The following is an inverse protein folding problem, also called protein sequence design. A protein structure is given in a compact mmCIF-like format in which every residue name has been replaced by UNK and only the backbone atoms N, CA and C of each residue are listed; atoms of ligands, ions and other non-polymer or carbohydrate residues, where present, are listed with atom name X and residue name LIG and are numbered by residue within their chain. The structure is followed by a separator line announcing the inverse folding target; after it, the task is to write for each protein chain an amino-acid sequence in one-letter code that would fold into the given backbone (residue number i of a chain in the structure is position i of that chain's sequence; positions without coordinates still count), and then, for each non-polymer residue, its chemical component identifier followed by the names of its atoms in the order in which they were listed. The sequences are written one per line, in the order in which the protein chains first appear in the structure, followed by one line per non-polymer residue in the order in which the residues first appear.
data_IF_919884490573
#
_entry.id   IF_919884490573
#
_cell.length_a   1.000
_cell.length_b   1.000
_cell.length_c   1.000
_cell.angle_alpha   90.00
_cell.angle_beta   90.00
_cell.angle_gamma   90.00
#
_symmetry.space_group_name_H-M   'P 1'
#
loop_
_entity.id
_entity.type
_entity.pdbx_description
1 polymer ?
#
# COMPACT_ATOMS: atom_id res chain seq x y z
N UNK A 1 3.04 -4.00 -7.36
CA UNK A 1 2.83 -5.08 -6.40
C UNK A 1 2.13 -5.54 -7.58
N UNK A 2 2.26 -7.44 -7.84
CA UNK A 2 2.16 -8.36 -8.52
C UNK A 2 0.21 -7.91 -8.10
N UNK A 3 -0.70 -8.17 -8.94
CA UNK A 3 -2.00 -8.24 -8.60
C UNK A 3 -2.59 -9.59 -9.84
N UNK A 4 -2.31 -10.61 -8.41
CA UNK A 4 -2.74 -12.33 -8.89
C UNK A 4 -3.65 -12.55 -8.01
N UNK A 5 -3.97 -13.85 -7.97
CA UNK A 5 -4.75 -14.80 -7.00
C UNK A 5 -3.94 -16.12 -7.57
N UNK A 6 -3.58 -16.60 -6.64
CA UNK A 6 -3.44 -17.73 -6.98
C UNK A 6 -4.45 -19.12 -5.96
N UNK A 7 -4.58 -20.05 -6.02
CA UNK A 7 -5.44 -20.90 -5.96
C UNK A 7 -4.95 -22.17 -6.14
N UNK A 8 -5.40 -23.05 -5.08
CA UNK A 8 -5.58 -24.88 -5.84
C UNK A 8 -6.83 -25.46 -5.95
N UNK A 9 -7.01 -25.64 -6.59
CA UNK A 9 -8.11 -27.03 -7.66
C UNK A 9 -8.06 -28.50 -7.30
N UNK A 10 -9.25 -28.26 -6.31
CA UNK A 10 -9.18 -30.14 -5.73
C UNK A 10 -10.53 -30.63 -6.90
N UNK A 11 -10.61 -31.59 -6.71
CA UNK A 11 -11.24 -32.51 -7.36
C UNK A 11 -12.79 -31.78 -7.17
N UNK A 12 -13.15 -31.89 -6.05
CA UNK A 12 -14.49 -31.73 -5.33
C UNK A 12 -14.79 -29.90 -5.14
N UNK A 13 -13.51 -29.22 -4.60
CA UNK A 13 -13.52 -27.63 -4.62
C UNK A 13 -12.06 -27.34 -4.96
N UNK A 14 -12.63 -25.60 -4.92
CA UNK A 14 -11.58 -24.99 -5.29
C UNK A 14 -10.92 -23.69 -4.16
N UNK A 15 -9.71 -24.23 -3.29
CA UNK A 15 -9.22 -23.22 -2.06
C UNK A 15 -8.84 -22.31 -2.64
N UNK A 16 -9.16 -20.94 -2.86
CA UNK A 16 -8.73 -19.71 -2.82
C UNK A 16 -8.62 -19.05 -1.66
N UNK A 17 -8.11 -19.19 -0.53
CA UNK A 17 -7.23 -18.27 0.73
C UNK A 17 -7.08 -16.65 0.45
N UNK A 18 -6.73 -15.67 1.44
CA UNK A 18 -6.41 -14.34 1.56
C UNK A 18 -4.87 -14.12 1.17
N UNK A 19 -4.55 -15.08 0.79
CA UNK A 19 -2.93 -15.25 0.54
C UNK A 19 -2.71 -15.85 -0.51
N UNK A 20 -1.19 -15.65 -0.87
CA UNK A 20 -0.51 -16.41 -2.70
C UNK A 20 0.09 -17.57 -2.47
N UNK A 21 0.24 -17.61 -1.33
CA UNK A 21 1.63 -19.14 -0.97
C UNK A 21 1.02 -20.27 -1.39
N UNK A 22 1.40 -20.70 -2.54
CA UNK A 22 0.43 -22.57 -2.87
C UNK A 22 0.85 -23.57 -1.45
N UNK A 23 2.33 -23.51 -1.51
CA UNK A 23 3.43 -24.04 -0.42
C UNK A 23 2.36 -23.84 0.99
N UNK A 24 1.76 -22.77 1.75
CA UNK A 24 1.03 -22.50 1.95
C UNK A 24 -0.33 -23.36 2.74
N UNK A 25 -0.85 -23.35 1.47
CA UNK A 25 -2.12 -23.66 0.47
C UNK A 25 -2.27 -25.35 1.08
N UNK A 26 -1.06 -25.66 0.79
CA UNK A 26 -0.85 -27.56 0.67
C UNK A 26 -0.86 -27.58 2.48
N UNK A 27 0.15 -26.93 3.05
CA UNK A 27 0.49 -26.98 4.12
C UNK A 27 -1.19 -27.22 5.11
N UNK A 28 -1.69 -25.94 5.08
CA UNK A 28 -2.93 -25.56 5.68
C UNK A 28 -4.02 -26.93 5.28
N UNK A 29 -3.80 -27.19 4.18
CA UNK A 29 -4.72 -28.74 3.69
C UNK A 29 -4.24 -30.05 3.65
N UNK A 30 -2.96 -30.00 5.17
CA UNK A 30 -1.99 -31.71 4.95
C UNK A 30 -2.10 -32.25 3.99
N UNK A 31 -1.73 -31.38 2.77
CA UNK A 31 -0.88 -32.12 1.26
C UNK A 31 -0.05 -32.11 1.44
N UNK A 32 1.17 -33.46 0.84
CA UNK A 32 2.26 -33.52 0.50
C UNK A 32 2.43 -33.05 -0.71
N UNK A 33 3.71 -31.93 -0.33
CA UNK A 33 4.05 -31.44 -2.13
C UNK A 33 5.10 -32.14 -2.59
N UNK A 34 4.54 -33.31 -3.05
CA UNK A 34 5.03 -34.49 -3.83
C UNK A 34 4.78 -34.82 -5.37
N UNK A 35 5.36 -35.51 -6.28
CA UNK A 35 5.13 -35.86 -7.49
C UNK A 35 3.64 -37.02 -7.46
N UNK A 36 3.21 -37.41 -6.08
CA UNK A 36 2.38 -38.38 -6.30
C UNK A 36 0.88 -37.46 -6.09
N UNK A 37 0.94 -36.22 -4.95
CA UNK A 37 -0.29 -35.68 -4.64
C UNK A 37 -0.75 -34.79 -6.12
N UNK A 38 0.48 -34.22 -6.48
CA UNK A 38 0.39 -33.43 -8.16
C UNK A 38 -0.40 -34.12 -9.07
N UNK A 39 0.09 -35.54 -9.12
CA UNK A 39 -0.68 -36.24 -10.09
C UNK A 39 -1.80 -36.42 -9.73
N UNK A 40 -2.36 -36.54 -8.94
CA UNK A 40 -3.42 -37.09 -8.57
C UNK A 40 -4.59 -35.75 -7.55
N UNK A 41 -4.53 -35.32 -6.95
CA UNK A 41 -5.15 -34.54 -5.93
C UNK A 41 -5.40 -32.82 -6.16
N UNK A 42 -4.03 -32.69 -6.55
CA UNK A 42 -4.32 -31.02 -6.71
C UNK A 42 -3.66 -30.30 -8.66
N UNK A 43 -3.92 -29.30 -7.99
CA UNK A 43 -3.79 -28.58 -9.12
C UNK A 43 -3.59 -26.86 -8.93
N UNK A 44 -2.17 -26.37 -8.74
CA UNK A 44 -2.11 -24.78 -8.51
C UNK A 44 -2.39 -24.32 -10.29
N UNK A 45 -2.83 -22.94 -9.38
CA UNK A 45 -3.17 -21.90 -10.82
C UNK A 45 -3.32 -20.68 -10.10
N UNK A 46 -2.42 -19.88 -10.64
CA UNK A 46 -2.32 -18.46 -11.18
C UNK A 46 -3.43 -17.91 -12.06
N UNK A 47 -4.59 -16.74 -11.26
CA UNK A 47 -5.22 -16.57 -11.78
C UNK A 47 -5.03 -14.94 -12.10
N UNK A 48 -4.63 -13.87 -12.94
CA UNK A 48 -3.71 -13.06 -13.41
C UNK A 48 -4.98 -11.93 -14.14
N UNK A 49 -5.17 -10.55 -13.83
CA UNK A 49 -5.84 -9.44 -14.65
C UNK A 49 -5.11 -9.05 -16.26
N UNK A 50 -5.66 -8.87 -17.09
CA UNK A 50 -4.66 -8.32 -17.95
C UNK A 50 -3.11 -7.20 -17.91
N UNK A 51 -2.39 -7.84 -18.50
CA UNK A 51 -1.12 -7.27 -18.17
C UNK A 51 -1.13 -5.65 -18.63
N UNK A 52 -2.02 -4.81 -19.13
CA UNK A 52 -2.21 -3.70 -19.62
C UNK A 52 -3.11 -2.64 -18.10
N UNK A 53 -3.49 -3.40 -17.50
CA UNK A 53 -4.74 -2.66 -16.35
C UNK A 53 -4.08 -3.43 -14.94
N UNK A 54 -3.62 -4.87 -14.60
CA UNK A 54 -3.16 -5.39 -13.70
C UNK A 54 -4.25 -4.95 -12.69
N UNK A 55 -5.50 -4.67 -12.83
CA UNK A 55 -6.82 -4.38 -12.33
C UNK A 55 -7.39 -5.45 -11.20
N UNK A 56 -7.72 -5.89 -10.08
CA UNK A 56 -8.56 -6.64 -9.97
C UNK A 56 -10.06 -6.43 -9.63
N UNK A 57 -10.63 -5.42 -9.87
CA UNK A 57 -11.55 -4.56 -10.96
C UNK A 57 -11.87 -5.12 -12.43
N UNK A 58 -10.74 -5.50 -12.93
CA UNK A 58 -11.20 -6.48 -14.62
C UNK A 58 -12.26 -7.61 -14.33
N UNK A 59 -13.20 -7.63 -15.45
CA UNK A 59 -14.34 -8.60 -15.27
C UNK A 59 -13.22 -10.52 -15.26
N UNK A 60 -13.89 -10.90 -15.02
CA UNK A 60 -13.23 -12.34 -14.79
C UNK A 60 -13.06 -13.15 -15.98
N UNK A 61 -13.63 -12.81 -16.80
CA UNK A 61 -13.67 -13.72 -18.07
C UNK A 61 -12.37 -13.01 -19.25
N UNK A 62 -11.84 -11.82 -18.69
CA UNK A 62 -10.73 -11.43 -19.18
C UNK A 62 -9.37 -11.58 -18.19
N UNK A 63 -9.59 -12.66 -17.97
CA UNK A 63 -8.01 -12.87 -16.94
C UNK A 63 -7.79 -14.35 -17.28
N UNK A 64 -6.66 -14.35 -17.00
CA UNK A 64 -5.79 -15.52 -17.44
C UNK A 64 -5.40 -16.67 -16.67
N UNK A 65 -5.70 -17.74 -17.10
CA UNK A 65 -5.08 -18.89 -15.48
C UNK A 65 -4.61 -20.06 -16.10
N UNK A 66 -3.27 -19.58 -15.68
CA UNK A 66 -2.39 -20.63 -15.65
C UNK A 66 -2.19 -21.47 -15.04
N UNK A 67 -1.43 -22.51 -15.09
CA UNK A 67 -1.16 -24.17 -14.20
C UNK A 67 0.49 -23.79 -14.44
N UNK A 68 0.98 -23.56 -12.65
CA UNK A 68 1.96 -23.52 -11.86
C UNK A 68 2.19 -24.76 -11.49
N UNK A 69 2.17 -25.73 -12.49
CA UNK A 69 3.03 -27.39 -12.24
C UNK A 69 2.81 -27.98 -13.51
N UNK A 70 4.17 -28.84 -13.42
CA UNK A 70 4.20 -29.82 -14.61
C UNK A 70 3.61 -30.75 -14.53
N UNK A 71 2.88 -31.64 -13.82
CA UNK A 71 1.98 -32.72 -13.71
C UNK A 71 0.80 -32.16 -13.05
N UNK A 72 -0.18 -32.89 -13.82
CA UNK A 72 -2.02 -32.63 -13.24
C UNK A 72 -2.53 -33.85 -13.38
N UNK A 73 -3.40 -34.14 -12.46
CA UNK A 73 -4.13 -34.93 -12.26
C UNK A 73 -5.44 -35.62 -13.61
N UNK A 74 -5.52 -36.47 -14.25
CA UNK A 74 -6.22 -36.78 -15.08
C UNK A 74 -7.69 -36.28 -15.59
N UNK A 75 -7.95 -35.87 -13.83
CA UNK A 75 -9.85 -35.28 -13.80
C UNK A 75 -9.56 -33.90 -14.13
N UNK A 76 -8.36 -33.34 -13.91
CA UNK A 76 -8.18 -31.83 -14.40
C UNK A 76 -8.44 -31.27 -15.85
N UNK A 77 -9.64 -30.33 -16.10
CA UNK A 77 -10.10 -29.97 -17.37
C UNK A 77 -10.02 -28.27 -17.51
N UNK A 78 -9.13 -28.06 -17.77
CA UNK A 78 -8.94 -26.22 -17.77
C UNK A 78 -10.14 -25.49 -18.07
N UNK A 79 -10.70 -26.12 -18.50
CA UNK A 79 -12.35 -25.40 -19.49
C UNK A 79 -12.93 -25.09 -18.04
N UNK A 80 -13.43 -26.32 -18.09
CA UNK A 80 -14.16 -26.82 -16.75
C UNK A 80 -14.16 -26.32 -15.59
N UNK A 81 -12.40 -26.07 -14.79
CA UNK A 81 -12.20 -26.07 -13.57
C UNK A 81 -12.03 -24.08 -13.87
N UNK A 82 -12.11 -23.93 -15.07
CA UNK A 82 -11.65 -22.17 -14.93
C UNK A 82 -12.97 -21.60 -14.41
N UNK A 83 -14.20 -22.34 -15.07
CA UNK A 83 -15.79 -21.59 -13.80
C UNK A 83 -15.09 -21.82 -12.67
N UNK A 84 -14.89 -22.57 -12.19
CA UNK A 84 -14.65 -22.90 -10.94
C UNK A 84 -13.85 -22.48 -9.79
N UNK A 85 -12.96 -21.81 -10.75
CA UNK A 85 -11.58 -20.58 -10.13
C UNK A 85 -12.46 -19.19 -10.53
N UNK A 86 -12.70 -19.14 -11.17
CA UNK A 86 -14.20 -17.66 -11.64
C UNK A 86 -14.68 -17.39 -10.03
N UNK A 87 -15.37 -18.72 -10.25
CA UNK A 87 -16.84 -18.95 -9.07
C UNK A 87 -15.69 -18.12 -7.63
N UNK A 88 -14.45 -18.92 -7.50
CA UNK A 88 -13.97 -18.64 -5.99
C UNK A 88 -13.26 -17.67 -5.70
N UNK A 89 -12.76 -17.04 -7.07
CA UNK A 89 -12.42 -15.86 -6.99
C UNK A 89 -13.19 -14.33 -6.71
N UNK A 90 -14.40 -14.88 -7.47
CA UNK A 90 -15.11 -13.76 -7.21
C UNK A 90 -15.92 -13.97 -5.57
N UNK A 91 -15.45 -14.82 -4.88
CA UNK A 91 -16.06 -14.76 -3.75
C UNK A 91 -14.73 -14.13 -2.83
N UNK A 92 -13.74 -14.11 -3.18
CA UNK A 92 -12.98 -13.58 -2.83
C UNK A 92 -12.43 -12.12 -2.94
N UNK A 93 -12.67 -11.67 -4.12
CA UNK A 93 -13.03 -10.59 -4.38
C UNK A 93 -13.93 -9.68 -3.96
N UNK A 94 -15.34 -10.11 -3.33
CA UNK A 94 -16.04 -9.27 -2.63
C UNK A 94 -16.17 -8.94 -1.45
N UNK A 95 -14.91 -9.65 -0.60
CA UNK A 95 -14.45 -9.42 0.62
C UNK A 95 -13.36 -8.34 0.23
N UNK A 96 -12.87 -8.85 -0.37
CA UNK A 96 -11.11 -7.53 -0.44
C UNK A 96 -11.08 -6.55 -1.68
N UNK A 97 -12.31 -6.38 -2.60
CA UNK A 97 -12.17 -5.47 -3.43
C UNK A 97 -12.94 -4.64 -3.64
N UNK A 98 -13.12 -3.08 -2.92
CA UNK A 98 -14.27 -2.05 -2.63
C UNK A 98 -14.21 -1.26 -3.83
N UNK A 99 -15.04 -1.29 -4.60
CA UNK A 99 -15.02 -0.09 -6.33
C UNK A 99 -16.02 0.87 -5.48
N UNK A 100 -16.57 1.16 -4.20
CA UNK A 100 -17.57 2.41 -3.89
C UNK A 100 -17.84 1.71 -2.36
N UNK A 101 -18.58 3.34 -1.86
CA UNK A 101 -19.37 2.81 -0.77
C UNK A 101 -18.64 3.03 0.56
N UNK A 102 -19.09 2.54 1.43
CA UNK A 102 -18.43 2.74 2.92
C UNK A 102 -17.81 1.50 3.73
N UNK A 103 -16.69 1.26 3.42
CA UNK A 103 -16.27 -0.09 4.42
C UNK A 103 -15.12 -0.34 5.74
N UNK A 104 -15.42 -1.14 6.63
CA UNK A 104 -14.97 -1.05 7.78
C UNK A 104 -13.44 -1.93 7.67
N UNK A 105 -12.60 -2.04 7.88
CA UNK A 105 -11.09 -3.20 7.85
C UNK A 105 -10.89 -3.27 8.90
N UNK A 106 -10.29 -4.30 10.03
CA UNK A 106 -9.81 -4.46 11.01
C UNK A 106 -8.78 -5.42 11.00
N UNK A 107 -8.57 -6.09 9.71
CA UNK A 107 -7.63 -7.11 9.74
C UNK A 107 -7.49 -7.60 7.93
N UNK A 108 -6.22 -7.99 7.47
CA UNK A 108 -6.24 -8.75 6.24
C UNK A 108 -5.45 -7.56 5.43
N UNK A 109 -5.63 -7.88 3.86
CA UNK A 109 -5.45 -6.98 3.27
C UNK A 109 -6.50 -6.92 2.13
N UNK A 110 -7.17 -5.64 1.87
CA UNK A 110 -8.07 -4.94 0.93
C UNK A 110 -7.20 -3.76 0.13
N UNK A 111 -8.22 -3.79 -1.39
CA UNK A 111 -8.14 -3.21 -2.41
C UNK A 111 -9.09 -2.21 -2.76
N UNK A 112 -8.79 -1.03 -2.81
CA UNK A 112 -9.98 -0.24 -2.86
C UNK A 112 -10.10 0.70 -4.26
N UNK A 113 -10.63 1.03 -4.99
CA UNK A 113 -10.63 1.39 -6.15
C UNK A 113 -12.07 2.53 -6.40
N UNK A 114 -11.72 3.22 -7.55
CA UNK A 114 -13.28 4.57 -7.70
C UNK A 114 -13.18 5.35 -6.93
N UNK A 115 -14.68 5.43 -5.99
CA UNK A 115 -14.89 6.15 -4.52
C UNK A 115 -14.90 5.57 -3.64
N UNK A 116 -14.36 4.72 -3.03
CA UNK A 116 -14.70 3.73 -2.31
C UNK A 116 -13.81 4.47 -1.14
N UNK A 117 -14.27 4.46 0.16
CA UNK A 117 -14.28 4.89 1.35
C UNK A 117 -13.62 3.86 2.58
N UNK A 118 -12.63 3.67 2.95
CA UNK A 118 -11.70 2.54 3.48
C UNK A 118 -11.70 3.05 4.99
N UNK A 119 -11.99 2.49 6.45
CA UNK A 119 -11.51 2.69 7.35
C UNK A 119 -11.18 1.98 8.14
N UNK A 120 -9.67 2.03 8.13
CA UNK A 120 -8.48 0.78 8.20
C UNK A 120 -8.39 0.77 9.94
N UNK A 121 -8.73 -0.62 10.79
CA UNK A 121 -7.99 -0.71 12.14
C UNK A 121 -7.48 -1.71 12.45
N UNK A 122 -6.19 -1.25 13.60
CA UNK A 122 -5.47 -2.59 13.93
C UNK A 122 -4.22 -2.74 12.73
N UNK A 123 -4.39 -3.97 12.51
CA UNK A 123 -3.40 -4.50 11.76
C UNK A 123 -3.77 -4.63 10.49
N UNK A 124 -5.08 -3.90 9.83
CA UNK A 124 -5.74 -3.64 8.18
C UNK A 124 -4.29 -3.59 6.98
N UNK A 125 -4.37 -3.67 6.38
CA UNK A 125 -3.43 -3.34 4.89
C UNK A 125 -4.51 -2.85 4.05
N UNK A 126 -4.30 -1.92 3.40
CA UNK A 126 -5.22 -1.10 2.31
C UNK A 126 -4.33 -0.58 1.32
N UNK A 127 -4.15 -0.90 0.45
CA UNK A 127 -4.02 -0.78 -1.04
C UNK A 127 -5.26 0.14 -1.82
N UNK A 128 -5.06 1.37 -1.96
CA UNK A 128 -5.74 2.21 -2.44
C UNK A 128 -5.25 3.40 -4.18
N UNK A 129 -6.28 3.14 -4.67
CA UNK A 129 -6.33 3.67 -6.10
C UNK A 129 -7.24 4.64 -6.68
N UNK A 130 -7.48 5.28 -7.73
CA UNK A 130 -8.30 6.32 -8.65
C UNK A 130 -8.40 7.46 -7.30
N UNK A 131 -9.72 7.43 -6.87
CA UNK A 131 -9.98 8.61 -5.65
C UNK A 131 -10.34 8.35 -4.55
N UNK A 132 -10.41 7.15 -4.45
CA UNK A 132 -10.42 6.26 -2.98
C UNK A 132 -10.44 7.32 -1.70
N UNK A 133 -11.35 6.66 -0.63
CA UNK A 133 -10.71 8.37 0.45
C UNK A 133 -10.11 6.71 1.55
N UNK A 134 -9.30 7.11 2.81
CA UNK A 134 -9.03 6.00 3.48
C UNK A 134 -8.69 6.58 4.76
N UNK A 135 -9.06 6.26 5.88
CA UNK A 135 -8.86 6.92 7.31
C UNK A 135 -8.18 5.89 7.90
N UNK A 136 -6.98 5.84 8.44
CA UNK A 136 -6.25 4.81 9.18
C UNK A 136 -6.23 5.05 10.37
N UNK A 137 -6.32 3.93 11.35
CA UNK A 137 -5.76 3.80 12.85
C UNK A 137 -5.21 2.80 13.57
N UNK A 138 -4.35 3.48 14.34
CA UNK A 138 -3.72 2.45 14.76
C UNK A 138 -2.34 1.64 14.28
N UNK A 139 -2.28 0.58 13.69
CA UNK A 139 -0.72 -0.02 12.65
C UNK A 139 -1.43 0.09 11.59
N UNK A 140 -2.93 -0.04 11.24
CA UNK A 140 -3.22 -0.10 9.72
C UNK A 140 -1.97 0.18 8.91
N UNK A 141 -1.68 -0.48 7.88
CA UNK A 141 -1.21 0.28 6.55
C UNK A 141 -1.56 0.42 5.22
N UNK A 142 -1.36 1.46 5.04
CA UNK A 142 -1.71 2.27 3.55
C UNK A 142 -0.66 2.43 2.55
N UNK A 143 -1.14 1.68 1.55
CA UNK A 143 -0.46 2.10 0.03
C UNK A 143 -1.43 2.80 -0.81
N UNK A 144 -1.10 4.02 -0.94
CA UNK A 144 -2.40 5.06 -1.85
C UNK A 144 -1.46 5.77 -3.14
N UNK A 145 -2.18 5.53 -4.23
CA UNK A 145 -1.68 5.31 -5.56
C UNK A 145 -2.68 6.43 -6.24
N UNK A 146 -3.00 7.16 -7.49
CA UNK A 146 -3.46 8.04 -8.00
C UNK A 146 -3.75 9.25 -7.61
N UNK A 147 -5.07 9.47 -7.38
CA UNK A 147 -5.52 10.47 -6.08
C UNK A 147 -5.92 10.47 -5.50
N UNK A 148 -5.54 9.09 -5.00
CA UNK A 148 -6.27 8.73 -3.52
C UNK A 148 -5.68 10.01 -1.83
N UNK A 149 -6.96 9.99 -1.12
CA UNK A 149 -6.86 10.85 -0.13
C UNK A 149 -6.49 9.76 1.17
N UNK A 150 -5.12 10.01 2.01
CA UNK A 150 -5.45 9.36 3.49
C UNK A 150 -5.59 10.30 4.55
N UNK A 151 -6.18 9.97 5.69
CA UNK A 151 -6.31 10.49 6.63
C UNK A 151 -5.54 9.74 7.67
N UNK A 152 -4.60 9.66 8.50
CA UNK A 152 -3.74 8.72 9.58
C UNK A 152 -4.01 9.47 11.08
N UNK A 153 -4.24 8.47 11.83
CA UNK A 153 -3.83 8.91 13.53
C UNK A 153 -3.05 7.85 13.95
N UNK A 154 -2.18 8.34 14.75
CA UNK A 154 -1.63 7.41 15.25
C UNK A 154 -0.30 6.59 14.84
N UNK A 155 0.37 5.75 14.43
CA UNK A 155 1.28 5.04 14.34
C UNK A 155 1.41 4.23 12.84
N UNK A 156 0.55 5.02 11.94
CA UNK A 156 -0.05 4.42 10.29
C UNK A 156 1.47 4.62 9.63
N UNK A 157 1.69 3.87 9.46
CA UNK A 157 2.84 3.39 7.72
C UNK A 157 1.87 3.79 6.65
N UNK A 158 2.27 4.86 5.77
CA UNK A 158 1.73 5.06 4.60
C UNK A 158 2.86 5.28 3.39
N UNK A 159 2.71 4.78 2.54
CA UNK A 159 3.53 5.21 1.06
C UNK A 159 2.58 5.71 0.05
N UNK A 160 2.71 6.38 -0.47
CA UNK A 160 2.29 7.82 -1.03
C UNK A 160 2.67 8.01 -2.64
N UNK A 161 1.94 7.51 -3.39
CA UNK A 161 2.58 7.11 -4.89
C UNK A 161 1.72 8.52 -5.98
N UNK A 162 2.36 8.69 -7.12
CA UNK A 162 1.34 9.83 -8.14
C UNK A 162 0.79 11.09 -7.26
N UNK A 163 -0.44 11.33 -7.81
CA UNK A 163 -1.27 12.83 -6.81
C UNK A 163 -1.95 12.45 -5.51
N UNK A 164 -1.33 11.45 -4.87
CA UNK A 164 -2.00 11.23 -3.43
C UNK A 164 -1.61 12.06 -2.52
N UNK A 165 -2.83 12.36 -1.71
CA UNK A 165 -2.99 13.05 -0.46
C UNK A 165 -3.05 12.66 0.89
N UNK A 166 -2.30 12.91 1.24
CA UNK A 166 -1.78 12.48 2.53
C UNK A 166 -2.11 13.41 4.01
N UNK A 167 -2.50 13.34 4.99
CA UNK A 167 -2.94 14.15 6.00
C UNK A 167 -2.05 13.33 7.51
N UNK A 168 -0.98 13.63 8.04
CA UNK A 168 -0.42 12.38 8.82
C UNK A 168 -0.57 13.11 10.46
N UNK A 169 -1.44 12.35 11.22
CA UNK A 169 -0.95 12.61 12.37
C UNK A 169 -0.41 12.09 13.62
N UNK A 170 -0.28 12.43 14.47
CA UNK A 170 0.53 11.45 15.47
C UNK A 170 1.68 11.05 15.28
N UNK A 171 2.46 9.95 15.22
CA UNK A 171 3.52 9.43 14.95
C UNK A 171 3.80 8.87 13.77
N UNK A 172 2.89 8.81 12.92
CA UNK A 172 2.46 8.58 11.54
C UNK A 172 3.86 8.27 10.62
N UNK A 173 4.37 7.20 10.00
CA UNK A 173 5.48 7.75 8.97
C UNK A 173 4.86 7.47 7.68
N UNK A 174 5.56 8.45 6.90
CA UNK A 174 4.75 8.69 5.51
C UNK A 174 5.88 8.81 4.70
N UNK A 175 6.31 8.11 3.71
CA UNK A 175 7.27 7.77 2.38
C UNK A 175 5.83 8.25 1.33
N UNK A 176 6.35 10.16 0.83
CA UNK A 176 6.48 10.46 -0.51
C UNK A 176 7.15 10.33 -2.05
N UNK A 177 6.28 9.88 -3.16
CA UNK A 177 6.79 9.76 -4.09
C UNK A 177 5.97 10.81 -5.26
N UNK A 178 6.78 10.76 -6.13
CA UNK A 178 6.63 11.52 -7.46
C UNK A 178 5.74 12.94 -7.09
N UNK A 179 4.66 13.01 -7.14
CA UNK A 179 3.52 14.72 -6.87
C UNK A 179 3.05 14.18 -5.76
N UNK A 180 3.35 13.35 -4.55
CA UNK A 180 2.23 13.24 -3.37
C UNK A 180 2.50 14.57 -2.58
N UNK A 181 1.31 15.14 -1.84
CA UNK A 181 1.04 15.86 -1.05
C UNK A 181 1.10 15.99 0.26
N UNK A 182 1.88 15.64 1.14
CA UNK A 182 1.59 15.39 2.94
C UNK A 182 1.36 16.78 3.69
N UNK A 183 0.60 16.42 4.54
CA UNK A 183 0.16 17.52 5.61
C UNK A 183 0.91 16.37 6.58
N UNK A 184 2.06 17.13 7.39
CA UNK A 184 2.43 16.61 8.43
C UNK A 184 2.57 17.17 9.72
N UNK A 185 1.32 16.26 11.15
CA UNK A 185 1.11 17.21 12.11
C UNK A 185 1.67 16.46 13.20
N UNK A 186 2.31 17.23 14.50
CA UNK A 186 2.28 16.79 15.78
C UNK A 186 3.58 15.90 15.59
N UNK A 187 3.82 14.83 15.77
CA UNK A 187 5.60 13.77 15.45
C UNK A 187 5.37 13.29 14.12
N UNK A 188 4.33 13.49 13.14
CA UNK A 188 4.44 13.05 12.26
C UNK A 188 5.81 12.81 11.45
N UNK A 189 6.50 11.87 10.59
CA UNK A 189 7.81 12.02 10.23
C UNK A 189 7.63 11.60 8.77
N UNK A 190 8.17 12.44 7.69
CA UNK A 190 7.56 12.23 6.08
C UNK A 190 9.10 12.01 5.64
N UNK A 191 9.17 11.05 4.71
CA UNK A 191 10.41 11.18 3.70
C UNK A 191 9.47 11.15 2.40
N UNK A 192 9.98 12.88 1.87
CA UNK A 192 9.71 13.12 0.43
C UNK A 192 10.65 13.15 -0.42
N UNK A 193 10.15 12.54 -1.81
CA UNK A 193 11.07 11.83 -2.75
C UNK A 193 10.69 12.85 -4.41
N UNK A 194 11.26 12.87 -5.35
CA UNK A 194 11.26 12.94 -6.35
C UNK A 194 10.46 14.67 -6.39
N UNK A 195 9.46 14.68 -6.69
CA UNK A 195 8.85 16.32 -6.95
C UNK A 195 7.83 16.32 -5.46
N UNK A 196 7.48 15.35 -4.56
CA UNK A 196 6.30 15.08 -3.68
C UNK A 196 6.40 16.34 -2.79
N UNK A 197 5.14 17.35 -2.26
CA UNK A 197 4.96 18.41 -1.24
C UNK A 197 4.52 18.18 -0.04
N UNK A 198 5.56 18.65 0.62
CA UNK A 198 5.20 18.97 1.90
C UNK A 198 5.07 20.24 2.66
N UNK A 199 3.54 20.01 3.76
CA UNK A 199 3.61 20.99 4.66
C UNK A 199 3.85 20.09 6.10
N UNK A 200 4.90 21.23 6.70
CA UNK A 200 4.92 20.36 8.11
C UNK A 200 4.61 21.28 8.99
N UNK A 201 4.03 21.06 10.42
CA UNK A 201 3.45 21.60 11.57
C UNK A 201 4.06 21.14 13.10
N UNK A 202 4.07 21.80 13.70
CA UNK A 202 4.26 21.40 15.20
C UNK A 202 5.64 21.38 15.22
N UNK A 203 6.06 19.67 15.93
CA UNK A 203 7.06 19.13 15.58
C UNK A 203 7.70 17.88 14.50
N UNK A 204 6.79 18.02 13.81
CA UNK A 204 7.05 17.09 12.49
C UNK A 204 8.70 16.94 12.07
N UNK A 205 8.84 15.88 11.42
CA UNK A 205 10.25 15.73 10.88
C UNK A 205 10.17 15.41 9.46
N UNK A 206 10.81 16.10 8.56
CA UNK A 206 11.09 15.83 7.50
C UNK A 206 12.43 15.53 6.54
N UNK A 207 12.10 14.42 6.05
CA UNK A 207 13.57 14.28 4.88
C UNK A 207 13.12 14.28 3.58
N UNK A 208 13.85 15.42 2.60
CA UNK A 208 13.56 15.93 1.49
C UNK A 208 14.57 15.25 0.41
N UNK A 209 14.52 14.77 -0.68
CA UNK A 209 15.15 14.31 -1.53
C UNK A 209 14.62 14.74 -2.81
N UNK A 210 15.66 14.85 -3.81
CA UNK A 210 15.43 15.38 -5.15
C UNK A 210 15.42 16.71 -5.21
N UNK A 211 14.02 17.22 -6.23
CA UNK A 211 13.16 18.19 -6.22
C UNK A 211 11.89 18.48 -4.98
N UNK A 212 11.78 17.73 -4.32
CA UNK A 212 10.74 17.93 -3.41
C UNK A 212 10.84 19.32 -2.74
N UNK A 213 9.25 19.92 -2.44
CA UNK A 213 8.90 21.27 -1.70
C UNK A 213 8.55 21.09 -0.51
N UNK A 214 9.23 21.25 0.68
CA UNK A 214 8.64 21.72 1.64
C UNK A 214 8.65 23.12 2.46
N UNK A 215 7.49 23.21 3.10
CA UNK A 215 6.97 24.30 4.03
C UNK A 215 7.20 23.77 5.44
N UNK A 216 7.71 24.45 5.98
CA UNK A 216 7.96 24.00 7.52
C UNK A 216 7.94 25.12 8.58
N UNK A 217 6.58 24.87 9.71
CA UNK A 217 5.95 25.47 10.37
C UNK A 217 6.30 25.38 11.92
N UNK A 218 6.07 25.92 13.03
CA UNK A 218 6.62 26.23 13.88
C UNK A 218 7.94 25.46 14.81
N UNK A 219 8.50 24.06 14.94
CA UNK A 219 9.46 23.18 15.78
C UNK A 219 9.47 22.76 14.46
N UNK A 220 8.81 22.66 13.72
CA UNK A 220 9.54 21.47 13.00
C UNK A 220 11.20 21.15 11.95
N UNK A 221 10.95 20.04 11.75
CA UNK A 221 12.62 19.58 11.47
C UNK A 221 12.96 19.44 10.17
N UNK A 222 13.37 19.46 9.33
CA UNK A 222 13.84 19.65 7.70
C UNK A 222 15.33 19.14 7.70
N UNK A 223 15.32 18.01 6.88
CA UNK A 223 16.99 17.57 6.77
C UNK A 223 16.56 17.91 5.05
N UNK A 224 17.04 18.36 4.30
CA UNK A 224 17.15 18.79 2.84
C UNK A 224 18.23 18.18 2.15
N UNK A 225 18.15 17.54 1.13
CA UNK A 225 19.06 16.76 0.33
C UNK A 225 19.23 17.36 -0.92
N UNK A 226 19.66 17.17 -2.33
CA UNK A 226 20.02 17.53 -3.29
C UNK A 226 19.92 18.90 -3.70
N UNK A 227 18.45 18.83 -4.89
CA UNK A 227 18.05 20.46 -4.85
C UNK A 227 16.60 20.26 -4.03
N UNK A 228 16.07 19.62 -3.04
CA UNK A 228 15.02 20.59 -2.11
C UNK A 228 15.17 21.37 -1.90
N UNK A 229 13.64 22.18 -1.74
CA UNK A 229 13.32 23.20 -1.77
C UNK A 229 12.79 23.52 -0.43
N UNK A 230 13.30 24.35 0.54
CA UNK A 230 12.29 24.30 1.87
C UNK A 230 12.40 25.79 2.09
N UNK A 231 10.81 26.70 2.13
CA UNK A 231 10.71 27.08 3.31
C UNK A 231 10.18 27.16 4.63
N UNK A 232 10.95 27.76 5.43
CA UNK A 232 11.10 27.59 6.83
C UNK A 232 10.59 29.26 7.28
N UNK A 233 9.69 28.67 8.58
CA UNK A 233 8.96 29.76 8.98
C UNK A 233 8.56 29.62 10.49
N UNK A 234 8.41 30.86 11.61
CA UNK A 234 8.37 30.67 13.01
C UNK A 234 9.97 30.11 13.62
N UNK A 235 9.69 28.72 14.17
CA UNK A 235 10.58 28.35 14.91
C UNK A 235 10.87 26.97 14.09
N UNK A 236 10.93 26.75 12.49
CA UNK A 236 11.23 25.58 11.99
C UNK A 236 12.94 25.61 11.83
N UNK A 237 13.43 24.66 11.81
CA UNK A 237 14.66 24.56 11.71
C UNK A 237 14.73 23.61 10.47
N UNK A 238 15.88 24.15 9.54
CA UNK A 238 16.39 23.88 7.85
C UNK A 238 17.97 22.95 8.37
N UNK A 239 18.22 21.71 7.98
CA UNK A 239 19.57 21.06 7.85
C UNK A 239 20.00 21.28 6.79
N UNK A 240 21.41 21.02 6.12
CA UNK A 240 22.03 20.53 4.97
C UNK A 240 23.02 19.81 5.38
N UNK A 241 22.98 18.56 5.32
CA UNK A 241 23.73 17.71 5.98
C UNK A 241 25.11 17.96 5.17
N UNK A 242 24.69 17.72 3.91
CA UNK A 242 25.99 17.89 2.38
C UNK A 242 26.73 18.97 2.96
N UNK A 243 26.48 20.22 2.71
CA UNK A 243 26.87 21.35 2.82
C UNK A 243 27.08 21.69 4.72
N UNK A 244 27.43 20.88 5.73
CA UNK A 244 26.85 21.09 6.85
C UNK A 244 26.53 22.62 7.55
N UNK A 245 25.28 22.54 6.96
CA UNK A 245 24.55 23.98 7.15
C UNK A 245 23.26 23.89 7.70
N UNK A 246 23.24 24.75 8.92
CA UNK A 246 21.93 24.95 9.74
C UNK A 246 21.09 26.28 9.54
N UNK A 247 19.52 26.32 9.00
CA UNK A 247 19.18 27.07 8.64
C UNK A 247 18.58 27.52 9.80
N UNK A 248 17.95 28.60 10.23
CA UNK A 248 16.70 28.87 11.45
C UNK A 248 16.26 30.45 10.56
N UNK A 249 15.14 30.69 10.41
CA UNK A 249 14.63 31.72 10.61
C UNK A 249 14.72 32.94 10.94
N UNK A 250 14.52 34.00 10.29
CA UNK A 250 14.70 35.43 10.86
C UNK A 250 14.34 35.63 11.96
N UNK A 251 15.34 36.08 12.91
CA UNK A 251 14.87 36.53 14.42
C UNK A 251 15.21 35.13 16.01
N UNK A 252 15.72 34.08 14.98
CA UNK A 252 16.12 33.11 16.19
C UNK A 252 17.62 33.78 16.56
N UNK A 253 17.66 33.97 17.76
CA UNK A 253 19.30 33.69 18.72
C UNK A 253 19.95 32.38 19.01
N UNK A 254 20.75 31.85 18.90
CA UNK A 254 20.97 30.80 19.27
C UNK A 254 21.99 30.97 20.49
N UNK A 255 21.51 30.84 21.70
CA UNK A 255 21.98 30.73 23.10
C UNK A 255 23.27 29.43 23.04
N UNK A 256 24.16 29.91 22.63
CA UNK A 256 25.42 29.02 23.26
C UNK A 256 25.48 28.94 24.38
N UNK A 257 25.03 28.16 25.05
CA UNK A 257 26.16 27.72 26.47
C UNK A 257 27.23 26.88 26.34
N UNK A 258 28.58 27.66 26.49
CA UNK A 258 29.73 27.62 26.75
C UNK A 258 29.81 25.98 27.87
#
# INVERSE_FOLDING_TARGET
MCQLKSCLVLKDRVFCPDYNSHQQMLEELGIEDDYLHASKTFVRVEFTPPDNTKSLIEPLDRWTLEVDQDIVPEWWDKKADRQRVEEAVEIWRKRHVFTGGKHIVTTGTVYAYGDAEVHAYNDATVAAYDSTIVKAYGNAKVYAFGKTTVETVSNVPVEAYGDATVKAYGNTKVEAFDRAIVKAYSNAKVEANGSATVKAFNSATVKAHGNAKVEAFDIAIVKAFDIATVKAYNRAMVIYPEERKIIYPAGWTIETHE
#
